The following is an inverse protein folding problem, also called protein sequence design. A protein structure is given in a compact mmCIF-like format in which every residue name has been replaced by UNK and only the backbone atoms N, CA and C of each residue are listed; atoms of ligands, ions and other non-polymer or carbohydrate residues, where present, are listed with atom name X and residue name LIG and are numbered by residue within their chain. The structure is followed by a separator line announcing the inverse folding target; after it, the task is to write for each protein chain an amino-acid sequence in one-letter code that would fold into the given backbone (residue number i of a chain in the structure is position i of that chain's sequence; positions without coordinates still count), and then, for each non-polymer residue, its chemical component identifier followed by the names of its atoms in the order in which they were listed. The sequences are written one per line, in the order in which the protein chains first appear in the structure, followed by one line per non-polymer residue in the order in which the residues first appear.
data_IF_429725721655
#
_entry.id   IF_429725721655
#
_cell.length_a   1.000
_cell.length_b   1.000
_cell.length_c   1.000
_cell.angle_alpha   90.00
_cell.angle_beta   90.00
_cell.angle_gamma   90.00
#
_symmetry.space_group_name_H-M   'P 1'
#
loop_
_entity.id
_entity.type
_entity.pdbx_description
1 polymer ?
2 polymer ?
3 non-polymer ?
4 non-polymer ?
5 non-polymer ?
6 non-polymer ?
7 water ?
#
# COMPACT_ATOMS: atom_id res chain seq x y z
N UNK A 2 -28.65 1.91 6.88
CA UNK A 2 -28.41 1.34 8.23
C UNK A 2 -27.27 0.32 8.24
N UNK A 3 -26.06 0.82 8.07
CA UNK A 3 -24.87 0.00 8.07
C UNK A 3 -24.07 0.29 9.32
N UNK A 4 -23.03 -0.49 9.51
CA UNK A 4 -22.09 -0.22 10.59
C UNK A 4 -20.67 -0.53 10.10
N UNK A 5 -19.71 0.11 10.76
CA UNK A 5 -18.29 -0.13 10.54
C UNK A 5 -17.87 -1.21 11.52
N UNK A 6 -17.33 -2.29 10.99
CA UNK A 6 -16.93 -3.47 11.75
C UNK A 6 -15.43 -3.66 11.55
N UNK A 7 -14.72 -4.02 12.62
CA UNK A 7 -13.32 -4.36 12.50
C UNK A 7 -13.17 -5.88 12.45
N UNK A 8 -12.46 -6.35 11.43
CA UNK A 8 -12.26 -7.76 11.16
C UNK A 8 -10.76 -7.98 10.98
N UNK A 9 -10.21 -8.98 11.66
CA UNK A 9 -8.81 -9.36 11.55
C UNK A 9 -8.73 -10.65 10.74
N UNK A 10 -7.97 -10.62 9.64
CA UNK A 10 -7.69 -11.83 8.85
C UNK A 10 -6.20 -12.13 8.97
N UNK A 11 -5.87 -13.37 9.28
CA UNK A 11 -4.47 -13.83 9.27
C UNK A 11 -4.21 -14.51 7.93
N UNK A 12 -3.32 -13.92 7.12
CA UNK A 12 -3.02 -14.49 5.82
C UNK A 12 -2.48 -15.89 6.02
N UNK A 13 -2.91 -16.82 5.16
CA UNK A 13 -2.68 -18.25 5.40
C UNK A 13 -2.73 -19.07 4.11
N UNK A 14 -1.95 -18.73 3.07
CA UNK A 14 -0.98 -17.64 3.06
C UNK A 14 -1.50 -16.36 2.41
N UNK A 15 -2.72 -16.38 1.89
CA UNK A 15 -3.40 -15.21 1.33
C UNK A 15 -4.58 -14.85 2.22
N UNK A 16 -5.34 -13.82 1.82
CA UNK A 16 -6.53 -13.40 2.56
C UNK A 16 -7.68 -14.34 2.26
N UNK A 17 -7.81 -14.73 0.99
CA UNK A 17 -8.92 -15.55 0.55
C UNK A 17 -10.12 -14.78 0.04
N UNK A 18 -9.90 -13.72 -0.74
CA UNK A 18 -11.02 -12.97 -1.31
C UNK A 18 -10.66 -12.38 -2.66
N UNK A 19 -11.69 -11.92 -3.36
CA UNK A 19 -11.58 -11.08 -4.56
C UNK A 19 -12.33 -9.80 -4.28
N UNK A 20 -11.88 -8.70 -4.88
CA UNK A 20 -12.44 -7.38 -4.65
C UNK A 20 -12.66 -6.66 -5.98
N UNK A 21 -13.51 -5.63 -5.95
CA UNK A 21 -13.83 -4.84 -7.12
C UNK A 21 -14.13 -3.40 -6.71
N UNK A 22 -14.00 -2.49 -7.67
CA UNK A 22 -14.46 -1.12 -7.53
C UNK A 22 -13.31 -0.14 -7.64
N UNK A 23 -13.35 0.88 -6.80
CA UNK A 23 -12.30 1.88 -6.77
C UNK A 23 -12.54 3.03 -7.71
N UNK A 24 -11.84 4.13 -7.44
CA UNK A 24 -11.87 5.29 -8.32
C UNK A 24 -11.39 4.86 -9.70
N UNK A 25 -12.12 5.28 -10.73
CA UNK A 25 -11.79 4.91 -12.09
C UNK A 25 -12.10 3.48 -12.43
N UNK A 26 -12.64 2.72 -11.50
CA UNK A 26 -13.05 1.36 -11.74
C UNK A 26 -14.35 1.33 -12.52
N UNK A 27 -14.88 0.11 -12.65
CA UNK A 27 -16.11 -0.09 -13.39
C UNK A 27 -17.30 -0.37 -12.48
N UNK A 28 -17.21 0.08 -11.23
CA UNK A 28 -18.32 -0.10 -10.33
C UNK A 28 -18.23 -1.41 -9.58
N UNK A 29 -19.34 -1.80 -9.00
CA UNK A 29 -19.40 -3.01 -8.21
C UNK A 29 -20.82 -3.51 -8.27
N UNK A 30 -21.07 -4.79 -7.97
CA UNK A 30 -22.42 -5.34 -8.15
C UNK A 30 -23.38 -5.07 -7.01
N UNK A 31 -22.99 -4.26 -6.02
CA UNK A 31 -23.81 -4.05 -4.83
C UNK A 31 -24.40 -2.64 -4.78
N UNK A 32 -23.54 -1.62 -4.83
CA UNK A 32 -23.93 -0.23 -4.64
C UNK A 32 -23.38 0.53 -5.83
N UNK A 33 -24.13 0.63 -6.93
CA UNK A 33 -23.54 1.17 -8.15
C UNK A 33 -23.19 2.65 -8.09
N UNK A 34 -23.70 3.41 -7.12
CA UNK A 34 -23.34 4.81 -7.00
C UNK A 34 -22.09 5.05 -6.14
N UNK A 35 -21.47 3.99 -5.65
CA UNK A 35 -20.36 4.07 -4.71
C UNK A 35 -19.11 3.63 -5.45
N UNK A 36 -18.10 4.49 -5.50
CA UNK A 36 -16.85 4.10 -6.17
C UNK A 36 -15.85 3.42 -5.25
N UNK A 37 -16.29 2.96 -4.08
CA UNK A 37 -15.41 2.29 -3.16
C UNK A 37 -15.05 0.86 -3.57
N UNK A 38 -14.39 0.18 -2.63
CA UNK A 38 -13.83 -1.16 -2.82
C UNK A 38 -14.73 -2.14 -2.08
N UNK A 39 -15.20 -3.16 -2.79
CA UNK A 39 -16.13 -4.14 -2.25
C UNK A 39 -15.60 -5.55 -2.41
N UNK A 40 -15.87 -6.38 -1.42
CA UNK A 40 -15.57 -7.81 -1.49
C UNK A 40 -16.61 -8.46 -2.41
N UNK A 41 -16.14 -9.16 -3.43
CA UNK A 41 -17.03 -9.84 -4.36
C UNK A 41 -17.03 -11.35 -4.23
N UNK A 42 -15.98 -11.95 -3.67
CA UNK A 42 -15.92 -13.40 -3.49
C UNK A 42 -15.03 -13.71 -2.29
N UNK A 43 -15.42 -14.74 -1.54
CA UNK A 43 -14.66 -15.21 -0.39
C UNK A 43 -14.43 -16.71 -0.56
N UNK A 44 -13.18 -17.14 -0.45
CA UNK A 44 -12.87 -18.57 -0.56
C UNK A 44 -13.60 -19.33 0.54
N UNK A 45 -14.33 -20.39 0.22
CA UNK A 45 -15.24 -21.01 1.21
C UNK A 45 -14.55 -21.61 2.42
N UNK A 46 -13.30 -22.07 2.29
CA UNK A 46 -12.57 -22.64 3.41
C UNK A 46 -11.30 -21.85 3.70
N UNK A 47 -11.25 -20.61 3.25
CA UNK A 47 -10.08 -19.79 3.33
C UNK A 47 -10.03 -18.92 4.57
N UNK A 48 -8.96 -18.14 4.67
CA UNK A 48 -8.70 -17.37 5.90
C UNK A 48 -9.77 -16.35 6.24
N UNK A 49 -10.57 -15.91 5.26
CA UNK A 49 -11.60 -14.92 5.48
C UNK A 49 -13.00 -15.52 5.58
N UNK A 50 -13.11 -16.84 5.55
CA UNK A 50 -14.40 -17.49 5.28
C UNK A 50 -15.41 -17.27 6.40
N UNK A 51 -14.97 -17.11 7.64
CA UNK A 51 -15.91 -16.88 8.74
C UNK A 51 -15.90 -15.43 9.21
N UNK A 52 -15.42 -14.52 8.35
CA UNK A 52 -15.13 -13.16 8.79
C UNK A 52 -15.58 -12.12 7.80
N UNK A 53 -15.44 -12.39 6.51
CA UNK A 53 -15.86 -11.45 5.48
C UNK A 53 -16.92 -12.11 4.61
N UNK A 54 -17.69 -11.27 3.95
CA UNK A 54 -18.71 -11.80 3.05
C UNK A 54 -18.84 -10.89 1.84
N UNK A 55 -19.24 -11.47 0.70
CA UNK A 55 -19.51 -10.64 -0.48
C UNK A 55 -20.46 -9.52 -0.11
N UNK A 56 -20.18 -8.33 -0.60
CA UNK A 56 -20.93 -7.14 -0.30
C UNK A 56 -20.27 -6.22 0.70
N UNK A 57 -19.36 -6.72 1.51
CA UNK A 57 -18.63 -5.88 2.45
C UNK A 57 -17.86 -4.81 1.70
N UNK A 58 -17.89 -3.57 2.21
CA UNK A 58 -17.12 -2.48 1.66
C UNK A 58 -15.88 -2.26 2.53
N UNK A 59 -14.69 -2.33 1.93
CA UNK A 59 -13.47 -2.13 2.71
C UNK A 59 -13.15 -0.64 2.75
N UNK A 60 -13.09 -0.06 3.95
CA UNK A 60 -12.76 1.35 4.08
C UNK A 60 -11.41 1.60 4.72
N UNK A 61 -10.77 0.60 5.30
CA UNK A 61 -9.43 0.78 5.90
C UNK A 61 -8.77 -0.59 6.00
N UNK A 62 -7.45 -0.61 5.81
CA UNK A 62 -6.65 -1.82 5.96
C UNK A 62 -5.35 -1.45 6.67
N UNK A 63 -5.11 -2.06 7.84
CA UNK A 63 -3.94 -1.74 8.67
C UNK A 63 -3.69 -0.24 8.75
N UNK A 64 -4.74 0.53 8.99
CA UNK A 64 -4.64 1.95 9.20
C UNK A 64 -4.68 2.80 7.95
N UNK A 65 -4.61 2.19 6.76
CA UNK A 65 -4.64 2.93 5.49
C UNK A 65 -6.07 3.06 4.97
N UNK A 66 -6.48 4.29 4.70
CA UNK A 66 -7.82 4.51 4.17
C UNK A 66 -7.97 3.94 2.76
N UNK A 67 -9.12 3.29 2.51
CA UNK A 67 -9.49 2.77 1.19
C UNK A 67 -10.53 3.64 0.49
N UNK A 68 -10.67 4.89 0.91
CA UNK A 68 -11.60 5.83 0.31
C UNK A 68 -10.84 6.68 -0.71
N UNK A 69 -11.42 6.84 -1.89
CA UNK A 69 -10.81 7.66 -2.92
C UNK A 69 -9.52 7.04 -3.44
N UNK A 70 -9.41 5.71 -3.39
CA UNK A 70 -8.26 5.03 -3.98
C UNK A 70 -8.71 4.14 -5.12
N UNK A 71 -7.75 3.85 -5.99
CA UNK A 71 -7.94 3.01 -7.14
C UNK A 71 -7.77 1.55 -6.74
N UNK A 72 -8.38 0.67 -7.52
CA UNK A 72 -8.35 -0.76 -7.21
C UNK A 72 -6.91 -1.28 -7.20
N UNK A 73 -6.09 -0.87 -8.18
CA UNK A 73 -4.72 -1.34 -8.23
C UNK A 73 -3.94 -1.01 -6.97
N UNK A 74 -4.18 0.19 -6.41
CA UNK A 74 -3.50 0.58 -5.19
C UNK A 74 -3.95 -0.28 -4.01
N UNK A 75 -5.24 -0.58 -3.95
CA UNK A 75 -5.74 -1.47 -2.90
C UNK A 75 -5.16 -2.86 -3.04
N UNK A 76 -5.10 -3.38 -4.27
CA UNK A 76 -4.56 -4.73 -4.48
C UNK A 76 -3.10 -4.80 -4.05
N UNK A 77 -2.28 -3.83 -4.48
CA UNK A 77 -0.87 -3.86 -4.13
C UNK A 77 -0.69 -3.80 -2.63
N UNK A 78 -1.45 -2.94 -1.96
CA UNK A 78 -1.30 -2.81 -0.54
C UNK A 78 -1.66 -4.10 0.18
N UNK A 79 -2.83 -4.66 -0.15
CA UNK A 79 -3.26 -5.89 0.49
C UNK A 79 -2.28 -7.03 0.23
N UNK A 80 -1.69 -7.09 -0.97
CA UNK A 80 -0.72 -8.14 -1.26
C UNK A 80 0.60 -7.93 -0.50
N UNK A 81 0.96 -6.67 -0.21
CA UNK A 81 2.25 -6.37 0.39
C UNK A 81 2.28 -6.66 1.89
N UNK A 82 1.17 -6.49 2.61
CA UNK A 82 1.11 -6.91 4.01
C UNK A 82 1.44 -8.40 4.09
N UNK A 83 2.32 -8.79 5.00
CA UNK A 83 2.78 -10.17 4.99
C UNK A 83 1.96 -11.12 5.87
N UNK A 84 1.34 -10.62 6.94
CA UNK A 84 0.67 -11.50 7.90
C UNK A 84 -0.72 -11.01 8.30
N UNK A 85 -0.81 -10.17 9.32
CA UNK A 85 -2.11 -9.74 9.81
C UNK A 85 -2.64 -8.62 8.90
N UNK A 86 -3.93 -8.70 8.55
CA UNK A 86 -4.64 -7.64 7.84
C UNK A 86 -5.84 -7.29 8.71
N UNK A 87 -5.80 -6.12 9.31
CA UNK A 87 -6.89 -5.60 10.12
C UNK A 87 -7.72 -4.66 9.25
N UNK A 88 -8.94 -5.07 8.95
CA UNK A 88 -9.81 -4.32 8.06
C UNK A 88 -10.90 -3.62 8.84
N UNK A 89 -11.27 -2.43 8.40
CA UNK A 89 -12.55 -1.85 8.74
C UNK A 89 -13.44 -1.99 7.53
N UNK A 90 -14.61 -2.60 7.71
CA UNK A 90 -15.56 -2.79 6.64
C UNK A 90 -16.88 -2.17 7.02
N UNK A 91 -17.63 -1.77 6.00
CA UNK A 91 -19.00 -1.32 6.16
C UNK A 91 -19.90 -2.46 5.69
N UNK A 92 -20.84 -2.85 6.55
CA UNK A 92 -21.69 -4.00 6.35
C UNK A 92 -23.11 -3.64 6.75
N UNK A 93 -24.07 -4.13 5.97
CA UNK A 93 -25.47 -4.01 6.31
C UNK A 93 -25.80 -4.92 7.49
N UNK A 94 -26.43 -4.36 8.51
CA UNK A 94 -26.72 -5.08 9.74
C UNK A 94 -27.43 -6.40 9.45
N UNK B 1 8.90 -13.27 -9.77
CA UNK B 1 8.43 -12.99 -8.39
C UNK B 1 7.06 -12.33 -8.44
N UNK B 2 6.58 -11.88 -7.28
CA UNK B 2 5.32 -11.19 -7.22
C UNK B 2 5.46 -9.68 -7.33
N UNK B 3 6.61 -9.20 -7.83
CA UNK B 3 6.88 -7.78 -7.85
C UNK B 3 7.65 -7.38 -9.09
N UNK B 4 7.71 -6.07 -9.33
CA UNK B 4 8.45 -5.50 -10.43
C UNK B 4 9.24 -4.29 -9.92
N UNK B 5 10.34 -3.99 -10.60
CA UNK B 5 11.11 -2.79 -10.34
C UNK B 5 10.62 -1.70 -11.29
N UNK B 6 10.14 -0.61 -10.72
CA UNK B 6 9.54 0.49 -11.46
C UNK B 6 10.39 1.73 -11.26
N UNK B 7 10.61 2.48 -12.33
CA UNK B 7 11.30 3.76 -12.24
C UNK B 7 10.29 4.88 -12.22
N UNK B 8 10.41 5.78 -11.24
CA UNK B 8 9.50 6.88 -11.03
C UNK B 8 10.34 8.13 -10.81
N UNK B 9 9.93 9.25 -11.40
CA UNK B 9 10.54 10.55 -11.15
C UNK B 9 9.57 11.42 -10.38
N UNK B 10 10.02 11.99 -9.27
CA UNK B 10 9.23 12.98 -8.56
C UNK B 10 9.99 14.30 -8.57
N UNK B 11 9.33 15.36 -9.02
CA UNK B 11 9.92 16.70 -8.99
C UNK B 11 9.56 17.34 -7.65
N UNK B 12 10.58 17.54 -6.80
CA UNK B 12 10.33 18.08 -5.47
C UNK B 12 9.72 19.47 -5.57
N UNK B 13 8.73 19.74 -4.72
CA UNK B 13 7.96 20.98 -4.90
C UNK B 13 7.40 21.49 -3.57
N UNK B 14 8.25 21.76 -2.56
CA UNK B 14 9.71 21.59 -2.49
C UNK B 14 10.15 20.24 -1.93
N UNK B 15 9.20 19.39 -1.51
CA UNK B 15 9.47 18.08 -0.97
C UNK B 15 8.94 17.01 -1.91
N UNK B 16 9.26 15.75 -1.58
CA UNK B 16 8.76 14.62 -2.36
C UNK B 16 7.29 14.37 -2.06
N UNK B 17 6.89 14.53 -0.81
CA UNK B 17 5.55 14.22 -0.37
C UNK B 17 5.35 12.81 0.15
N UNK B 18 6.31 12.27 0.91
CA UNK B 18 6.17 10.93 1.48
C UNK B 18 6.87 10.82 2.82
N UNK B 19 6.59 9.72 3.50
CA UNK B 19 7.32 9.29 4.68
C UNK B 19 7.83 7.89 4.42
N UNK B 20 8.95 7.54 5.05
CA UNK B 20 9.60 6.25 4.84
C UNK B 20 9.98 5.63 6.19
N UNK B 21 10.24 4.32 6.17
CA UNK B 21 10.61 3.56 7.36
C UNK B 21 11.56 2.44 6.97
N UNK B 22 12.28 1.91 7.95
CA UNK B 22 13.03 0.68 7.77
C UNK B 22 14.52 0.90 7.97
N UNK B 23 15.32 0.21 7.16
CA UNK B 23 16.76 0.39 7.17
C UNK B 23 17.51 -0.66 7.99
N UNK B 24 18.79 -0.84 7.65
CA UNK B 24 19.65 -1.74 8.39
C UNK B 24 19.80 -1.26 9.84
N UNK B 25 19.69 -2.19 10.78
CA UNK B 25 19.74 -1.81 12.18
C UNK B 25 18.55 -1.02 12.65
N UNK B 26 17.52 -0.89 11.83
CA UNK B 26 16.37 -0.09 12.13
C UNK B 26 15.27 -0.84 12.84
N UNK B 27 14.10 -0.22 12.85
CA UNK B 27 12.96 -0.71 13.62
C UNK B 27 11.90 -1.37 12.75
N UNK B 28 12.23 -1.74 11.52
CA UNK B 28 11.27 -2.44 10.69
C UNK B 28 10.31 -1.52 9.97
N UNK B 29 9.19 -2.10 9.55
CA UNK B 29 8.24 -1.41 8.68
C UNK B 29 6.90 -2.14 8.79
N UNK B 30 5.81 -1.51 8.37
CA UNK B 30 4.49 -2.11 8.61
C UNK B 30 4.07 -3.15 7.57
N UNK B 31 4.96 -3.53 6.66
CA UNK B 31 4.62 -4.43 5.58
C UNK B 31 5.31 -5.78 5.73
N UNK B 32 6.64 -5.78 5.77
CA UNK B 32 7.47 -6.98 5.77
C UNK B 32 8.40 -6.91 6.96
N UNK B 33 8.06 -7.51 8.09
CA UNK B 33 8.88 -7.32 9.29
C UNK B 33 10.31 -7.83 9.17
N UNK B 34 10.55 -8.89 8.39
CA UNK B 34 11.87 -9.51 8.31
C UNK B 34 12.75 -8.89 7.23
N UNK B 35 12.32 -7.79 6.62
CA UNK B 35 13.02 -7.14 5.52
C UNK B 35 13.52 -5.81 6.07
N UNK B 36 14.84 -5.61 6.06
CA UNK B 36 15.41 -4.37 6.60
C UNK B 36 15.52 -3.27 5.55
N UNK B 37 14.79 -3.40 4.45
CA UNK B 37 14.77 -2.40 3.42
C UNK B 37 14.06 -1.11 3.82
N UNK B 38 14.08 -0.16 2.87
CA UNK B 38 13.47 1.15 3.03
C UNK B 38 12.12 1.11 2.34
N UNK B 39 11.04 1.39 3.08
CA UNK B 39 9.69 1.31 2.54
C UNK B 39 8.98 2.66 2.66
N UNK B 40 8.18 2.98 1.64
CA UNK B 40 7.29 4.12 1.69
C UNK B 40 6.12 3.77 2.61
N UNK B 41 5.89 4.56 3.64
CA UNK B 41 4.81 4.32 4.57
C UNK B 41 3.65 5.30 4.45
N UNK B 42 3.83 6.46 3.83
CA UNK B 42 2.76 7.43 3.67
C UNK B 42 3.07 8.26 2.43
N UNK B 43 2.03 8.55 1.65
CA UNK B 43 2.14 9.43 0.49
C UNK B 43 1.04 10.47 0.57
N UNK B 44 1.40 11.74 0.56
CA UNK B 44 0.39 12.79 0.63
C UNK B 44 -0.45 12.76 -0.64
N UNK B 45 -1.78 12.61 -0.56
CA UNK B 45 -2.59 12.47 -1.79
C UNK B 45 -2.62 13.72 -2.64
N UNK B 46 -2.21 14.86 -2.08
CA UNK B 46 -2.18 16.12 -2.81
C UNK B 46 -0.76 16.58 -3.10
N UNK B 47 0.24 15.74 -2.80
CA UNK B 47 1.62 16.11 -3.00
C UNK B 47 2.21 15.60 -4.29
N UNK B 48 3.50 15.91 -4.51
CA UNK B 48 4.11 15.61 -5.82
C UNK B 48 4.19 14.13 -6.13
N UNK B 49 4.20 13.26 -5.13
CA UNK B 49 4.31 11.82 -5.34
C UNK B 49 2.97 11.10 -5.40
N UNK B 50 1.86 11.85 -5.32
CA UNK B 50 0.55 11.24 -5.13
C UNK B 50 0.19 10.25 -6.22
N UNK B 51 0.52 10.54 -7.47
CA UNK B 51 0.11 9.65 -8.54
C UNK B 51 1.21 8.68 -8.96
N UNK B 52 2.26 8.56 -8.19
CA UNK B 52 3.49 7.93 -8.63
C UNK B 52 4.05 6.92 -7.65
N UNK B 53 3.91 7.18 -6.34
CA UNK B 53 4.37 6.29 -5.30
C UNK B 53 3.18 5.92 -4.43
N UNK B 54 3.32 4.80 -3.74
CA UNK B 54 2.25 4.39 -2.85
C UNK B 54 2.82 3.66 -1.64
N UNK B 55 2.12 3.72 -0.51
CA UNK B 55 2.55 2.96 0.67
C UNK B 55 2.78 1.50 0.30
N UNK B 56 3.89 0.95 0.79
CA UNK B 56 4.31 -0.39 0.54
C UNK B 56 5.44 -0.50 -0.47
N UNK B 57 5.64 0.52 -1.30
CA UNK B 57 6.75 0.52 -2.23
C UNK B 57 8.06 0.44 -1.46
N UNK B 58 8.98 -0.39 -1.96
CA UNK B 58 10.32 -0.51 -1.40
C UNK B 58 11.29 0.28 -2.25
N UNK B 59 12.01 1.24 -1.68
CA UNK B 59 12.97 2.03 -2.45
C UNK B 59 14.30 1.28 -2.49
N UNK B 60 14.78 0.97 -3.70
CA UNK B 60 16.08 0.34 -3.86
C UNK B 60 17.13 1.20 -4.53
N UNK B 61 16.78 2.38 -5.06
CA UNK B 61 17.75 3.27 -5.66
C UNK B 61 17.16 4.67 -5.74
N UNK B 62 18.01 5.68 -5.57
CA UNK B 62 17.60 7.08 -5.67
C UNK B 62 18.71 7.85 -6.36
N UNK B 63 18.40 8.43 -7.52
CA UNK B 63 19.38 9.18 -8.31
C UNK B 63 20.69 8.40 -8.46
N UNK B 64 20.57 7.10 -8.71
CA UNK B 64 21.71 6.25 -8.97
C UNK B 64 22.35 5.62 -7.74
N UNK B 65 21.96 6.03 -6.53
CA UNK B 65 22.54 5.51 -5.29
C UNK B 65 21.71 4.35 -4.78
N UNK B 66 22.37 3.24 -4.49
CA UNK B 66 21.68 2.07 -3.98
C UNK B 66 21.14 2.33 -2.57
N UNK B 67 19.89 1.89 -2.34
CA UNK B 67 19.29 1.86 -1.02
C UNK B 67 19.23 0.44 -0.45
N UNK B 68 19.97 -0.49 -1.03
CA UNK B 68 20.08 -1.85 -0.50
C UNK B 68 21.10 -1.85 0.62
N UNK B 69 20.69 -2.31 1.79
CA UNK B 69 21.56 -2.44 2.96
C UNK B 69 22.05 -1.10 3.51
N UNK B 70 21.26 -0.05 3.41
CA UNK B 70 21.65 1.21 4.02
C UNK B 70 20.76 1.52 5.22
N UNK B 71 21.23 2.45 6.04
CA UNK B 71 20.54 2.85 7.25
C UNK B 71 19.49 3.89 6.93
N UNK B 72 18.46 3.96 7.76
CA UNK B 72 17.39 4.91 7.51
C UNK B 72 17.88 6.35 7.51
N UNK B 73 18.75 6.70 8.47
CA UNK B 73 19.24 8.07 8.53
C UNK B 73 19.95 8.49 7.26
N UNK B 74 20.72 7.58 6.68
CA UNK B 74 21.41 7.85 5.41
C UNK B 74 20.41 8.05 4.28
N UNK B 75 19.37 7.23 4.24
CA UNK B 75 18.35 7.37 3.20
C UNK B 75 17.64 8.71 3.32
N UNK B 76 17.24 9.08 4.53
CA UNK B 76 16.58 10.36 4.78
C UNK B 76 17.47 11.53 4.36
N UNK B 77 18.74 11.50 4.79
CA UNK B 77 19.64 12.61 4.51
C UNK B 77 19.85 12.78 3.02
N UNK B 78 19.99 11.69 2.28
CA UNK B 78 20.20 11.80 0.84
C UNK B 78 18.96 12.33 0.15
N UNK B 79 17.80 11.78 0.49
CA UNK B 79 16.55 12.24 -0.14
C UNK B 79 16.29 13.71 0.16
N UNK B 80 16.63 14.16 1.37
CA UNK B 80 16.47 15.57 1.71
C UNK B 80 17.45 16.46 0.95
N UNK B 81 18.64 15.95 0.62
CA UNK B 81 19.70 16.76 0.03
C UNK B 81 19.40 17.10 -1.42
N UNK B 82 18.79 16.18 -2.18
CA UNK B 82 18.38 16.50 -3.53
C UNK B 82 17.34 17.61 -3.50
N UNK B 83 17.40 18.51 -4.48
CA UNK B 83 16.57 19.70 -4.48
C UNK B 83 15.52 19.71 -5.59
N UNK B 84 15.72 18.96 -6.67
CA UNK B 84 14.84 18.98 -7.82
C UNK B 84 14.29 17.61 -8.14
N UNK B 85 14.77 16.97 -9.19
CA UNK B 85 14.23 15.67 -9.55
C UNK B 85 14.81 14.57 -8.66
N UNK B 86 13.96 13.68 -8.17
CA UNK B 86 14.37 12.46 -7.52
C UNK B 86 13.88 11.30 -8.38
N UNK B 87 14.80 10.55 -8.95
CA UNK B 87 14.50 9.40 -9.81
C UNK B 87 14.73 8.13 -8.98
N UNK B 88 13.63 7.44 -8.65
CA UNK B 88 13.67 6.28 -7.79
C UNK B 88 13.49 5.02 -8.60
N UNK B 89 14.14 3.94 -8.16
CA UNK B 89 13.74 2.60 -8.51
C UNK B 89 13.06 2.03 -7.28
N UNK B 90 11.82 1.59 -7.44
CA UNK B 90 11.05 0.98 -6.37
C UNK B 90 10.71 -0.45 -6.76
N UNK B 91 10.48 -1.27 -5.74
CA UNK B 91 9.93 -2.61 -5.90
C UNK B 91 8.48 -2.57 -5.42
N UNK B 92 7.57 -2.99 -6.29
CA UNK B 92 6.14 -2.89 -6.03
C UNK B 92 5.51 -4.23 -6.33
N UNK B 93 4.66 -4.71 -5.42
CA UNK B 93 3.91 -5.93 -5.64
C UNK B 93 2.78 -5.63 -6.62
N UNK B 94 2.78 -6.35 -7.73
CA UNK B 94 1.80 -6.20 -8.80
C UNK B 94 0.88 -7.42 -8.81
N UNK C 1 -18.62 -5.63 -14.20
CA UNK C 1 -17.61 -4.99 -13.32
C UNK C 1 -16.32 -5.80 -13.39
N UNK C 2 -15.21 -5.24 -12.93
CA UNK C 2 -13.91 -5.90 -12.99
C UNK C 2 -13.52 -6.39 -11.59
N UNK C 3 -13.31 -7.69 -11.47
CA UNK C 3 -12.92 -8.33 -10.22
C UNK C 3 -11.43 -8.59 -10.22
N UNK C 4 -10.77 -8.24 -9.11
CA UNK C 4 -9.38 -8.64 -8.92
C UNK C 4 -9.25 -10.16 -8.99
N UNK C 5 -8.05 -10.61 -9.27
CA UNK C 5 -7.71 -12.00 -8.99
C UNK C 5 -7.73 -12.22 -7.47
N UNK C 6 -7.59 -13.48 -7.06
CA UNK C 6 -7.58 -13.84 -5.65
C UNK C 6 -6.39 -13.19 -4.97
N UNK C 7 -6.62 -12.71 -3.76
CA UNK C 7 -5.51 -12.30 -2.94
C UNK C 7 -5.78 -12.67 -1.49
N UNK D 1 7.19 0.35 14.61
CA UNK D 1 8.29 0.78 13.69
C UNK D 1 8.45 2.29 13.79
N UNK D 2 9.57 2.79 13.31
CA UNK D 2 9.83 4.22 13.29
C UNK D 2 9.66 4.76 11.87
N UNK D 3 8.96 5.88 11.75
CA UNK D 3 8.63 6.52 10.50
C UNK D 3 9.34 7.86 10.42
N UNK D 4 10.00 8.13 9.29
CA UNK D 4 10.57 9.46 9.10
C UNK D 4 9.48 10.51 9.17
N UNK D 5 9.88 11.76 9.40
CA UNK D 5 8.98 12.87 9.13
C UNK D 5 8.79 12.99 7.63
N UNK D 6 7.90 13.90 7.22
CA UNK D 6 7.68 14.14 5.79
C UNK D 6 8.97 14.57 5.12
N UNK D 7 9.19 14.01 3.92
CA UNK D 7 10.30 14.29 3.03
C UNK D 7 9.76 14.66 1.67
X LIG E 1 -2.68 -1.71 12.00
X LIG E 1 -3.45 -0.72 12.17
X LIG E 1 -2.98 -2.92 11.81
X LIG E 1 -1.18 -1.38 12.01
X LIG E 1 -0.75 -1.87 12.73
X LIG E 1 -0.76 -1.68 11.19
X LIG E 1 -1.01 -0.44 12.12
X LIG F 1 -16.70 8.39 -3.34
X LIG F 1 -15.72 8.29 -2.31
X LIG F 1 -17.70 7.24 -3.24
X LIG F 1 -18.51 7.21 -4.43
X LIG F 1 -17.24 9.34 -3.24
X LIG F 1 -16.22 8.39 -4.32
X LIG F 1 -15.09 9.03 -2.39
X LIG F 1 -17.18 6.29 -3.12
X LIG F 1 -18.34 7.39 -2.38
X LIG F 1 -19.28 6.65 -4.27
X LIG G 1 -2.21 2.81 -1.62
X LIG G 1 -2.05 3.89 -2.54
X LIG G 1 -3.27 3.12 -0.57
X LIG G 1 -2.94 4.28 0.19
X LIG G 1 -2.51 1.92 -2.17
X LIG G 1 -1.26 2.56 -1.12
X LIG G 1 -1.47 3.62 -3.26
X LIG G 1 -4.24 3.28 -1.07
X LIG G 1 -3.38 2.27 0.10
X LIG G 1 -3.63 4.46 0.84
X LIG H 1 17.57 16.78 -7.54
X LIG I 1 15.90 7.56 -19.38
X LIG J 1 19.96 -1.56 -6.99
X LIG J 1 20.50 -1.80 -8.29
X LIG J 1 20.87 -0.64 -6.19
X LIG J 1 21.23 0.51 -6.97
X LIG J 1 18.97 -1.10 -7.07
X LIG J 1 19.84 -2.50 -6.46
X LIG J 1 19.95 -2.45 -8.75
X LIG J 1 20.37 -0.31 -5.27
X LIG J 1 21.78 -1.18 -5.89
X LIG J 1 21.77 1.11 -6.45
X LIG K 1 -2.31 9.10 0.13
#
# INVERSE_FOLDING_TARGET
SGSMEIRVRVEKDPEIGFRIAGGVGGRGNPFRPDDDGIFVTRVSPEGPASKLLQPGDKIIQANGYSFINIELGQAISLLKTFQNTVELIIVREV
SGSMEIRVRVEKDPEIGFRIAGGVGGRGNPFRPDDDGIFVTRVSPEGPASKLLQPGDKIIQANGYSFINIELGQAISLLKTFQNTVELIIVREV
YYESDWL
YYESDWL
ACT C O OXT CH3 H1 H2 H3
EDO C1 O1 C2 O2 H11 H12 HO1 H21 H22 HO2
EDO C1 O1 C2 O2 H11 H12 HO1 H21 H22 HO2
CL CL
CL CL
EDO C1 O1 C2 O2 H11 H12 HO1 H21 H22 HO2
NA NA
#
